data_IF_060832266577
#
_entry.id   IF_060832266577
#
_cell.length_a   1.000
_cell.length_b   1.000
_cell.length_c   1.000
_cell.angle_alpha   90.00
_cell.angle_beta   90.00
_cell.angle_gamma   90.00
#
_symmetry.space_group_name_H-M   'P 1'
#
loop_
_entity.id
_entity.type
_entity.pdbx_description
1 polymer ?
#
# COMPACT_ATOMS: atom_id res chain seq x y z
N UNK A 1 12.10 -11.00 -4.65
CA UNK A 1 12.58 -9.64 -4.80
C UNK A 1 13.48 -8.68 -4.13
N UNK A 2 13.32 -7.71 -4.20
CA UNK A 2 14.29 -6.94 -3.67
C UNK A 2 13.52 -5.83 -2.60
N UNK A 3 12.26 -6.22 -2.32
CA UNK A 3 11.53 -5.96 -0.45
C UNK A 3 12.26 -6.87 0.22
N UNK A 4 12.72 -6.51 1.21
CA UNK A 4 13.12 -6.73 2.65
C UNK A 4 12.46 -6.93 3.50
N UNK A 5 12.01 -7.45 4.65
CA UNK A 5 11.68 -6.82 5.71
C UNK A 5 10.71 -8.03 6.64
N UNK A 6 9.95 -8.06 7.49
CA UNK A 6 9.49 -9.41 7.85
C UNK A 6 7.77 -9.59 8.02
N UNK A 7 7.98 -7.98 7.19
CA UNK A 7 6.13 -8.17 7.20
C UNK A 7 6.07 -6.98 5.71
N UNK A 8 5.93 -7.23 4.71
CA UNK A 8 5.02 -6.41 3.33
C UNK A 8 4.03 -6.32 3.48
N UNK A 9 3.20 -4.80 3.28
CA UNK A 9 2.13 -4.27 3.06
C UNK A 9 2.53 -3.72 1.75
N UNK A 10 1.50 -4.37 0.59
CA UNK A 10 1.16 -3.73 -0.64
C UNK A 10 -0.07 -2.89 -0.77
N UNK A 11 -0.33 -1.52 -0.61
CA UNK A 11 -1.11 -0.80 -0.92
C UNK A 11 -1.43 -0.22 -2.44
N UNK A 12 -2.46 -1.18 -3.20
CA UNK A 12 -2.82 -0.11 -4.27
C UNK A 12 -3.93 0.97 -4.09
N UNK A 13 -4.10 2.42 -3.93
CA UNK A 13 -4.62 3.63 -4.28
C UNK A 13 -4.39 4.21 -5.38
N UNK A 14 -5.41 5.59 -5.28
CA UNK A 14 -5.21 6.43 -6.45
C UNK A 14 -5.36 7.97 -5.65
N UNK A 15 -4.58 9.00 -6.12
CA UNK A 15 -5.05 10.02 -5.67
C UNK A 15 -6.30 10.86 -5.91
N UNK A 16 -6.82 10.22 -6.46
CA UNK A 16 -8.53 10.46 -6.60
C UNK A 16 -9.24 9.80 -5.72
N UNK A 17 -8.61 8.49 -5.28
CA UNK A 17 -9.46 7.75 -4.46
C UNK A 17 -10.02 8.42 -2.90
N UNK A 18 -11.11 8.58 -2.26
CA UNK A 18 -11.58 9.36 -1.41
C UNK A 18 -10.70 8.88 -0.27
N UNK A 19 -11.72 7.23 -0.12
CA UNK A 19 -11.32 6.20 0.79
C UNK A 19 -10.01 5.75 1.18
N UNK A 20 -9.04 5.57 -0.39
CA UNK A 20 -7.72 5.56 -0.36
C UNK A 20 -6.73 6.58 0.68
N UNK A 21 -6.78 7.83 0.28
CA UNK A 21 -6.78 8.77 0.71
C UNK A 21 -7.13 9.21 2.87
N UNK A 22 -8.13 8.46 2.62
CA UNK A 22 -8.32 8.31 4.16
C UNK A 22 -7.44 7.72 5.10
N UNK A 23 -7.54 6.05 4.45
CA UNK A 23 -6.60 5.33 4.94
C UNK A 23 -5.24 5.90 5.01
N UNK A 24 -5.03 6.64 4.12
CA UNK A 24 -3.28 6.60 4.40
C UNK A 24 -3.14 7.36 5.34
N UNK A 25 -3.70 7.83 6.26
CA UNK A 25 -3.13 8.33 7.95
C UNK A 25 -3.60 7.18 8.95
N UNK A 26 -4.08 6.32 8.45
CA UNK A 26 -4.07 5.02 9.38
C UNK A 26 -2.66 4.72 9.19
N UNK A 27 -2.63 4.28 7.85
CA UNK A 27 -1.31 3.77 7.38
C UNK A 27 -0.10 4.19 7.82
N UNK A 28 0.13 5.83 7.77
CA UNK A 28 1.35 6.85 8.46
C UNK A 28 1.25 5.92 10.08
N UNK A 29 0.21 5.88 11.13
CA UNK A 29 0.35 5.48 12.32
C UNK A 29 0.82 4.07 12.18
N UNK A 30 0.67 3.19 11.47
CA UNK A 30 1.07 2.01 11.45
C UNK A 30 2.46 1.58 10.84
N UNK A 31 2.72 2.74 10.05
CA UNK A 31 4.37 2.39 10.02
C UNK A 31 5.10 2.60 10.93
N UNK A 32 4.55 3.96 11.32
CA UNK A 32 5.50 4.62 12.25
C UNK A 32 5.58 4.09 13.46
N UNK A 33 4.32 3.05 14.12
CA UNK A 33 4.60 2.31 14.99
C UNK A 33 5.36 0.92 14.56
N UNK A 34 5.78 0.35 13.53
CA UNK A 34 6.04 -1.04 13.08
C UNK A 34 7.66 -0.47 12.09
N UNK A 35 7.90 0.35 11.58
CA UNK A 35 9.11 0.20 10.49
C UNK A 35 10.16 -0.18 11.38
N UNK A 36 10.46 -0.15 12.71
CA UNK A 36 11.84 -0.67 13.36
C UNK A 36 11.66 -1.55 13.51
N UNK A 37 10.48 -2.30 13.45
CA UNK A 37 10.13 -3.84 13.79
C UNK A 37 9.94 -5.05 12.62
N UNK A 38 10.70 -4.15 11.59
CA UNK A 38 10.33 -4.93 10.04
C UNK A 38 9.73 -4.34 9.20
N UNK A 39 8.39 -4.00 9.51
CA UNK A 39 7.37 -3.74 8.82
C UNK A 39 8.04 -2.58 7.00
N UNK A 40 7.69 -3.11 5.79
CA UNK A 40 7.90 -2.69 4.44
C UNK A 40 6.36 -2.19 3.95
N UNK A 41 6.49 -0.83 3.63
CA UNK A 41 5.24 -0.68 2.69
C UNK A 41 5.65 0.32 1.47
N UNK A 42 4.80 -0.52 0.31
CA UNK A 42 5.05 0.08 -1.12
C UNK A 42 3.52 0.57 -1.30
N UNK A 43 3.32 1.38 -2.01
CA UNK A 43 1.95 1.61 -2.45
C UNK A 43 2.26 1.96 -3.80
N UNK A 44 1.26 1.05 -4.38
CA UNK A 44 1.18 0.83 -6.10
C UNK A 44 -0.09 1.95 -6.55
N UNK A 45 -0.10 3.07 -7.15
CA UNK A 45 -0.87 3.50 -7.75
C UNK A 45 -1.66 3.62 -9.15
N UNK A 46 -2.91 3.63 -9.06
CA UNK A 46 -3.89 3.30 -10.00
C UNK A 46 -3.61 4.67 -10.93
N UNK A 47 -3.44 5.92 -10.67
CA UNK A 47 -3.15 7.22 -11.07
C UNK A 47 -2.53 7.23 -12.72
N UNK A 48 -3.37 8.23 -13.73
CA UNK A 48 -2.95 8.50 -14.60
C UNK A 48 -2.26 9.42 -14.98
N UNK A 49 -2.23 10.35 -14.01
CA UNK A 49 -1.73 12.25 -13.95
C UNK A 49 -0.75 12.01 -13.05
N UNK A 50 0.72 11.66 -13.46
CA UNK A 50 1.80 12.10 -12.75
C UNK A 50 1.41 13.33 -11.83
N UNK A 51 1.30 14.47 -12.23
CA UNK A 51 1.68 15.52 -11.23
C UNK A 51 0.54 15.26 -10.01
N UNK A 52 -1.02 15.07 -10.20
CA UNK A 52 -1.73 14.63 -9.13
C UNK A 52 -1.11 13.53 -8.47
N UNK A 53 -0.65 12.37 -9.02
CA UNK A 53 -0.21 11.28 -7.79
C UNK A 53 1.27 12.19 -7.36
N UNK A 54 2.07 12.84 -7.86
CA UNK A 54 3.03 13.45 -6.86
C UNK A 54 2.25 14.19 -5.86
N UNK A 55 1.35 15.16 -6.04
CA UNK A 55 0.87 15.93 -5.22
C UNK A 55 0.16 15.26 -4.18
N UNK A 56 -0.71 14.10 -4.40
CA UNK A 56 -1.20 13.52 -3.24
C UNK A 56 -0.01 12.71 -2.19
N UNK A 57 0.69 12.14 -2.84
CA UNK A 57 2.43 12.13 -2.14
C UNK A 57 2.86 12.75 -1.31
N UNK A 58 2.70 14.09 -1.55
CA UNK A 58 3.20 15.12 -0.91
C UNK A 58 2.10 16.03 0.32
N UNK A 59 0.96 15.60 -0.45
CA UNK A 59 -0.01 16.14 0.67
C UNK A 59 0.04 15.37 2.09
N UNK A 60 -0.20 14.02 1.73
CA UNK A 60 -0.48 13.03 2.54
C UNK A 60 0.86 12.26 2.95
N UNK A 61 1.76 13.12 2.46
CA UNK A 61 3.29 13.21 3.53
C UNK A 61 3.82 11.40 3.60
N UNK A 62 3.73 10.96 2.93
CA UNK A 62 3.61 9.56 2.51
C UNK A 62 5.65 9.27 2.24
N UNK A 63 5.91 8.39 3.37
CA UNK A 63 7.57 8.58 3.26
C UNK A 63 7.77 6.80 2.53
N UNK A 64 7.59 6.09 1.97
CA UNK A 64 7.54 4.83 1.69
C UNK A 64 7.66 5.07 0.19
N UNK A 65 8.02 3.94 -0.29
CA UNK A 65 8.17 3.75 -1.94
C UNK A 65 6.69 4.01 -2.62
N UNK A 66 7.00 4.55 -3.85
CA UNK A 66 5.86 5.16 -3.89
C UNK A 66 6.01 4.67 -5.84
N UNK A 67 4.99 3.43 -6.08
CA UNK A 67 5.08 3.13 -7.45
C UNK A 67 3.98 3.08 -8.34
N UNK A 68 4.24 3.79 -9.86
CA UNK A 68 3.03 3.75 -10.70
C UNK A 68 3.00 4.19 -12.47
N UNK A 69 2.51 3.13 -12.89
CA UNK A 69 2.64 2.38 -14.34
C UNK A 69 2.23 3.40 -15.24
N UNK A 70 0.98 4.55 -14.23
CA UNK A 70 -0.05 5.81 -14.89
C UNK A 70 -0.71 5.13 -16.06
N UNK A 71 -1.16 3.76 -15.90
CA UNK A 71 -2.11 3.70 -16.92
C UNK A 71 -3.52 3.40 -16.58
N UNK A 72 -3.71 3.14 -15.02
CA UNK A 72 -5.05 3.52 -14.73
C UNK A 72 -5.70 1.99 -14.01
N UNK A 73 -6.36 2.15 -13.84
CA UNK A 73 -7.36 0.53 -13.43
C UNK A 73 -7.97 0.00 -14.71
N UNK A 74 -7.30 -1.30 -14.47
CA UNK A 74 -7.88 -2.11 -16.28
C UNK A 74 -6.86 -2.75 -16.94
N UNK A 75 -5.57 -1.81 -16.77
CA UNK A 75 -4.34 -1.65 -17.71
C UNK A 75 -3.45 -1.97 -17.13
N UNK A 76 -2.12 -2.31 -17.84
CA UNK A 76 -1.01 -1.94 -17.13
C UNK A 76 -0.97 -3.06 -15.79
N UNK A 77 -0.24 -2.64 -14.76
CA UNK A 77 -0.37 -3.53 -13.38
C UNK A 77 -1.74 -3.89 -12.86
N UNK A 78 -2.30 -2.76 -13.14
CA UNK A 78 -3.96 -3.01 -12.09
C UNK A 78 -4.44 -4.32 -13.31
N UNK A 79 -4.29 -4.66 -14.43
CA UNK A 79 -4.66 -5.70 -15.14
C UNK A 79 -3.40 -6.63 -14.65
N UNK A 80 -2.34 -6.27 -14.91
CA UNK A 80 -1.80 -8.06 -14.56
C UNK A 80 -2.37 -8.59 -13.43
N UNK A 81 -2.12 -7.77 -11.90
CA UNK A 81 -2.55 -8.83 -10.79
C UNK A 81 -4.51 -8.40 -10.57
N UNK A 82 -4.76 -8.34 -11.57
CA UNK A 82 -6.45 -8.12 -11.36
C UNK A 82 -6.93 -7.18 -10.36
N UNK A 83 -6.48 -6.10 -10.25
CA UNK A 83 -6.76 -5.18 -9.11
C UNK A 83 -8.17 -4.80 -10.31
N UNK A 84 -9.40 -4.19 -9.63
CA UNK A 84 -10.62 -4.04 -9.87
C UNK A 84 -11.70 -2.80 -9.23
N UNK A 85 -11.09 -2.80 -8.08
CA UNK A 85 -11.23 -1.57 -7.64
C UNK A 85 -10.66 -1.21 -6.14
N UNK A 86 -10.12 -0.11 -5.68
CA UNK A 86 -9.70 0.75 -4.54
C UNK A 86 -9.96 1.12 -3.73
N UNK A 87 -9.37 1.52 -2.38
CA UNK A 87 -8.40 0.46 -1.98
C UNK A 87 -8.28 -0.69 -1.74
N UNK A 88 -7.31 -1.90 -2.41
CA UNK A 88 -6.97 -2.84 -1.89
C UNK A 88 -5.04 -3.48 -1.58
N UNK A 89 -5.35 -4.38 -0.64
CA UNK A 89 -4.27 -4.41 0.02
C UNK A 89 -3.58 -5.83 0.25
N UNK A 90 -2.57 -6.05 0.33
CA UNK A 90 -2.26 -7.24 0.07
C UNK A 90 -1.07 -7.09 1.25
N UNK A 91 -0.55 -8.00 2.51
CA UNK A 91 0.08 -8.86 3.30
C UNK A 91 0.72 -9.74 3.06
N UNK A 92 2.07 -9.90 2.78
CA UNK A 92 3.35 -10.67 2.41
C UNK A 92 4.08 -11.26 3.91
N UNK A 93 4.48 -12.17 4.05
CA UNK A 93 5.27 -12.61 4.91
C UNK A 93 6.99 -12.22 4.65
N UNK A 94 7.91 -12.95 5.71
CA UNK A 94 9.20 -12.37 5.22
C UNK A 94 9.87 -13.15 3.80
N UNK A 95 8.79 -14.36 3.44
CA UNK A 95 9.40 -15.40 2.34
C UNK A 95 8.32 -14.95 1.15
N UNK A 96 7.64 -13.50 0.95
CA UNK A 96 6.52 -12.81 0.26
C UNK A 96 5.51 -13.42 -0.03
N UNK A 97 4.94 -14.59 0.92
CA UNK A 97 3.74 -15.67 0.83
C UNK A 97 2.42 -14.45 1.09
N UNK A 98 1.60 -14.45 0.09
CA UNK A 98 0.35 -13.40 0.98
C UNK A 98 -0.19 -13.95 2.09
N UNK A 99 -0.23 -13.08 2.91
CA UNK A 99 -1.04 -13.84 4.32
C UNK A 99 -2.16 -12.94 4.40
N UNK A 100 -2.50 -11.91 3.89
CA UNK A 100 -4.12 -11.37 3.66
C UNK A 100 -4.16 -10.18 2.77
N UNK A 101 -5.23 -10.17 2.42
CA UNK A 101 -5.64 -9.39 1.51
C UNK A 101 -7.14 -8.48 1.57
N UNK A 102 -7.11 -7.28 1.41
CA UNK A 102 -8.32 -6.59 1.40
C UNK A 102 -8.58 -5.88 2.66
N UNK A 103 -7.43 -5.98 3.92
CA UNK A 103 -7.59 -5.85 5.47
C UNK A 103 -7.22 -3.98 5.34
N UNK A 104 -8.55 -3.51 6.16
CA UNK A 104 -7.66 -1.89 6.32
C UNK A 104 -8.50 -1.88 7.97
N UNK A 105 -8.13 -0.16 8.34
CA UNK A 105 -8.41 0.03 9.67
C UNK A 105 -7.40 -1.28 10.67
N UNK A 106 -8.03 -0.93 12.30
CA UNK A 106 -8.01 -2.15 13.17
C UNK A 106 -7.49 -3.37 12.41
N UNK A 107 -8.37 -4.00 11.85
CA UNK A 107 -7.92 -5.47 11.38
C UNK A 107 -6.36 -5.31 10.49
N UNK A 108 -6.56 -4.44 10.02
CA UNK A 108 -5.20 -4.62 9.21
C UNK A 108 -3.82 -4.40 10.04
N UNK A 109 -4.25 -3.65 10.98
CA UNK A 109 -3.07 -3.06 11.95
C UNK A 109 -2.74 -4.37 12.81
N UNK A 110 -3.69 -4.58 13.77
CA UNK A 110 -3.51 -6.47 14.13
C UNK A 110 -2.84 -7.50 13.78
N UNK A 111 -3.30 -7.36 12.19
CA UNK A 111 -2.54 -8.84 11.56
C UNK A 111 -1.44 -8.29 11.21
N UNK A 112 -0.43 -7.31 11.08
CA UNK A 112 1.09 -7.00 11.07
C UNK A 112 1.27 -7.00 11.96
N UNK A 113 0.63 -6.79 13.32
CA UNK A 113 1.02 -6.75 15.02
C UNK A 113 1.23 -8.28 14.77
N UNK A 114 0.69 -9.27 14.69
CA UNK A 114 0.76 -10.84 14.82
C UNK A 114 1.83 -11.21 13.92
N UNK A 115 2.10 -10.62 12.73
CA UNK A 115 2.78 -11.68 11.68
C UNK A 115 4.26 -10.96 12.17
N UNK A 116 4.27 -9.70 12.61
CA UNK A 116 5.78 -8.76 12.73
C UNK A 116 6.44 -9.61 14.26
N UNK A 117 5.47 -10.36 15.18
CA UNK A 117 6.13 -10.83 16.27
C UNK A 117 7.34 -11.98 16.10
#
# INVERSE_FOLDING_TARGET
SELKGKVKLIDFWASWCAPCRAENSNLLRIYENYKDKGLVIVSISMDTHKKAWEEAIQEDKLPWLQLSDLKGIGKGIARQYNIQSIPQTYILDAENKVIAVGLRGKELEETIDKAIR
#
